data_IF_933713826956
#
_entry.id   IF_933713826956
#
_cell.length_a   1.000
_cell.length_b   1.000
_cell.length_c   1.000
_cell.angle_alpha   90.00
_cell.angle_beta   90.00
_cell.angle_gamma   90.00
#
_symmetry.space_group_name_H-M   'P 1'
#
loop_
_entity.id
_entity.type
_entity.pdbx_description
1 polymer ?
#
# COMPACT_ATOMS: atom_id res chain seq x y z
N UNK A 1 -9.31 -7.75 35.26
CA UNK A 1 -8.13 -6.84 34.51
C UNK A 1 -8.77 -6.22 33.58
N UNK A 2 -9.90 -4.82 33.00
CA UNK A 2 -10.19 -4.49 31.73
C UNK A 2 -8.87 -4.37 31.21
N UNK A 3 -9.30 -5.38 29.81
CA UNK A 3 -8.05 -5.12 29.06
C UNK A 3 -8.34 -3.99 28.09
N UNK A 4 -7.30 -2.87 28.61
CA UNK A 4 -7.05 -1.32 28.02
C UNK A 4 -6.89 -1.80 26.24
N UNK A 5 -7.53 -1.45 25.05
CA UNK A 5 -7.07 -1.63 23.83
C UNK A 5 -6.44 -0.22 23.17
N UNK A 6 -6.37 0.65 24.31
CA UNK A 6 -5.90 2.04 23.76
C UNK A 6 -4.53 1.54 23.24
N UNK A 7 -3.99 2.72 22.14
CA UNK A 7 -3.08 2.46 21.11
C UNK A 7 -2.90 1.88 20.06
N UNK A 8 -2.12 1.16 18.91
CA UNK A 8 -1.69 0.48 18.25
C UNK A 8 -1.65 -0.97 18.17
N UNK A 9 -2.65 -1.51 17.77
CA UNK A 9 -2.08 -2.83 17.33
C UNK A 9 -1.70 -3.57 16.30
N UNK A 10 -1.11 -4.69 16.42
CA UNK A 10 -0.80 -5.54 15.03
C UNK A 10 -1.89 -6.40 14.89
N UNK A 11 -2.15 -6.31 13.34
CA UNK A 11 -3.14 -7.27 12.84
C UNK A 11 -3.09 -7.61 11.28
N UNK A 12 -3.70 -8.89 11.27
CA UNK A 12 -3.12 -9.45 9.71
C UNK A 12 -4.68 -9.22 9.06
N UNK A 13 -4.76 -8.98 7.85
CA UNK A 13 -5.73 -8.88 7.17
C UNK A 13 -6.21 -10.39 6.44
N UNK A 14 -7.50 -10.32 6.86
CA UNK A 14 -8.10 -11.51 6.45
C UNK A 14 -9.30 -11.67 5.88
N UNK A 15 -9.83 -10.43 5.13
CA UNK A 15 -11.03 -9.92 4.42
C UNK A 15 -10.74 -8.28 3.75
N UNK A 16 -10.37 -8.37 2.65
CA UNK A 16 -10.42 -6.67 2.07
C UNK A 16 -11.41 -6.97 0.74
N UNK A 17 -12.28 -7.82 0.78
CA UNK A 17 -13.47 -7.53 -0.31
C UNK A 17 -14.64 -6.64 0.55
N UNK A 18 -14.47 -5.61 0.67
CA UNK A 18 -15.51 -4.60 1.49
C UNK A 18 -16.80 -4.64 0.22
N UNK A 19 -17.21 -4.98 0.83
CA UNK A 19 -18.68 -4.97 0.12
C UNK A 19 -19.65 -3.14 0.01
N UNK A 20 -19.46 -2.47 0.54
CA UNK A 20 -19.43 -0.82 0.26
C UNK A 20 -18.38 -0.31 -0.58
N UNK A 21 -17.46 -0.99 -0.94
CA UNK A 21 -16.23 -0.05 -1.62
C UNK A 21 -15.68 0.75 -1.22
N UNK A 22 -15.62 1.02 0.41
CA UNK A 22 -15.22 1.87 0.88
C UNK A 22 -13.43 1.80 1.12
N UNK A 23 -13.08 0.26 1.15
CA UNK A 23 -11.35 0.51 1.66
C UNK A 23 -11.70 -0.17 2.81
N UNK A 24 -12.94 -0.77 3.23
CA UNK A 24 -12.54 -1.24 4.92
C UNK A 24 -12.21 -2.71 4.96
N UNK A 25 -11.30 -3.27 5.85
CA UNK A 25 -10.70 -4.44 6.20
C UNK A 25 -11.45 -5.51 7.03
N UNK A 26 -11.27 -6.61 6.90
CA UNK A 26 -11.69 -7.51 8.11
C UNK A 26 -10.12 -7.76 8.71
N UNK A 27 -10.10 -7.34 9.79
CA UNK A 27 -8.79 -7.78 10.40
C UNK A 27 -8.63 -8.66 11.66
N UNK A 28 -7.57 -9.90 11.38
CA UNK A 28 -7.03 -10.36 13.06
C UNK A 28 -6.37 -9.63 13.60
N UNK A 29 -6.76 -9.34 15.32
CA UNK A 29 -6.05 -8.79 15.98
C UNK A 29 -6.25 -9.94 17.14
N UNK A 30 -5.38 -10.97 17.79
CA UNK A 30 -5.30 -12.37 18.29
C UNK A 30 -6.21 -11.60 19.56
N UNK A 31 -5.37 -10.15 20.12
CA UNK A 31 -5.63 -10.04 21.73
C UNK A 31 -6.80 -9.43 21.91
N UNK A 32 -7.60 -8.98 20.26
CA UNK A 32 -9.24 -8.35 20.61
C UNK A 32 -10.38 -9.50 20.49
N UNK A 33 -9.48 -10.21 19.09
CA UNK A 33 -10.95 -11.16 18.77
C UNK A 33 -10.65 -12.33 19.16
N UNK A 34 -9.08 -12.96 19.15
CA UNK A 34 -8.92 -14.51 19.38
C UNK A 34 -8.99 -14.70 17.79
N UNK A 35 -9.57 -16.60 18.61
CA UNK A 35 -10.28 -17.52 17.07
C UNK A 35 -11.49 -17.23 16.56
N UNK A 36 -11.97 -15.86 16.51
CA UNK A 36 -13.05 -15.56 16.48
C UNK A 36 -13.32 -15.67 14.74
N UNK A 37 -14.56 -16.28 13.77
CA UNK A 37 -15.02 -16.60 12.66
C UNK A 37 -15.41 -14.96 11.85
N UNK A 38 -14.26 -15.17 10.70
CA UNK A 38 -13.98 -13.71 10.00
C UNK A 38 -15.86 -13.03 9.84
N UNK A 39 -16.63 -13.82 9.62
CA UNK A 39 -17.84 -13.39 9.65
C UNK A 39 -18.12 -12.24 10.60
N UNK A 40 -17.47 -12.88 11.91
CA UNK A 40 -17.93 -11.90 13.06
C UNK A 40 -16.88 -11.01 13.42
N UNK A 41 -15.62 -10.67 12.65
CA UNK A 41 -14.87 -9.71 13.05
C UNK A 41 -15.67 -8.55 12.16
N UNK A 42 -15.24 -7.24 12.87
CA UNK A 42 -15.80 -6.43 12.71
C UNK A 42 -15.27 -5.51 11.30
N UNK A 43 -15.62 -4.64 10.61
CA UNK A 43 -15.10 -3.93 9.21
C UNK A 43 -14.13 -2.81 10.07
N UNK A 44 -13.04 -2.89 10.13
CA UNK A 44 -12.02 -1.87 10.16
C UNK A 44 -12.23 -0.48 9.18
N UNK A 45 -12.51 0.78 9.49
CA UNK A 45 -11.82 1.84 8.56
C UNK A 45 -10.81 2.52 8.29
N UNK A 46 -11.04 2.64 6.78
CA UNK A 46 -9.84 2.90 6.52
C UNK A 46 -9.32 4.46 7.09
N UNK A 47 -7.62 4.79 7.14
CA UNK A 47 -7.38 5.91 7.33
C UNK A 47 -6.08 6.39 6.28
N UNK A 48 -6.71 6.72 5.09
CA UNK A 48 -5.79 6.99 4.05
C UNK A 48 -5.38 8.77 4.45
N UNK A 49 -4.12 8.77 4.00
CA UNK A 49 -3.28 10.24 3.73
C UNK A 49 -3.98 11.17 3.08
N UNK A 50 -4.74 10.78 2.06
CA UNK A 50 -5.19 11.61 1.23
C UNK A 50 -7.08 11.61 0.36
N UNK A 51 -7.48 12.31 0.60
CA UNK A 51 -9.13 11.97 0.35
C UNK A 51 -10.55 12.76 1.32
N UNK A 52 -11.31 11.83 1.54
CA UNK A 52 -12.80 12.15 2.07
C UNK A 52 -13.72 13.06 1.39
N UNK A 53 -13.56 13.38 -0.10
CA UNK A 53 -14.53 14.13 -0.55
C UNK A 53 -14.75 13.00 -1.96
N UNK A 54 -15.21 13.21 -2.30
CA UNK A 54 -16.47 12.58 -4.09
C UNK A 54 -14.99 12.66 -4.61
N UNK A 55 -14.48 11.05 -4.99
CA UNK A 55 -13.95 11.05 -6.35
C UNK A 55 -12.24 11.24 -6.47
N UNK A 56 -12.18 11.34 -5.36
CA UNK A 56 -10.94 11.98 -4.28
C UNK A 56 -10.30 11.31 -3.03
N UNK A 57 -9.32 9.90 -3.60
CA UNK A 57 -8.91 9.20 -2.53
C UNK A 57 -7.24 8.79 -3.31
N UNK A 58 -6.41 8.54 -2.29
CA UNK A 58 -5.36 7.80 -2.02
C UNK A 58 -6.04 6.03 -1.70
N UNK A 59 -6.83 5.48 -3.10
CA UNK A 59 -7.57 4.26 -2.40
C UNK A 59 -5.91 2.81 -3.00
N UNK A 60 -5.89 2.50 -1.63
CA UNK A 60 -4.68 1.53 -2.12
C UNK A 60 -4.83 0.15 -0.81
N UNK A 61 -5.60 -0.66 -1.26
CA UNK A 61 -6.36 -1.66 -0.06
C UNK A 61 -5.28 -2.38 0.41
N UNK A 62 -4.68 -3.01 1.36
CA UNK A 62 -3.60 -4.49 1.79
C UNK A 62 -4.09 -5.80 0.99
N UNK A 63 -3.68 -6.18 0.19
CA UNK A 63 -3.89 -7.94 0.27
C UNK A 63 -4.00 -8.46 1.53
N UNK A 64 -5.05 -9.39 1.06
CA UNK A 64 -5.48 -10.76 2.43
C UNK A 64 -3.90 -10.92 2.81
N UNK A 65 -3.67 -11.31 3.67
CA UNK A 65 -2.51 -11.84 4.62
C UNK A 65 -1.23 -10.56 4.82
N UNK A 66 -1.66 -9.60 4.37
CA UNK A 66 -0.90 -8.55 4.81
C UNK A 66 -1.18 -8.14 6.25
N UNK A 67 -0.05 -7.59 7.00
CA UNK A 67 0.25 -6.65 8.06
C UNK A 67 -0.60 -5.52 8.21
N UNK A 68 -1.06 -5.25 8.59
CA UNK A 68 -1.58 -3.47 9.29
C UNK A 68 -1.52 -3.49 10.93
N UNK A 69 -1.45 -1.76 10.64
CA UNK A 69 -1.57 -1.24 12.25
C UNK A 69 -3.32 -0.39 12.78
N UNK A 70 -3.75 -1.19 13.42
CA UNK A 70 -5.14 -1.02 13.94
C UNK A 70 -5.31 -0.30 15.24
N UNK A 71 -5.79 0.64 15.44
CA UNK A 71 -6.44 1.60 16.61
C UNK A 71 -7.60 0.97 16.87
N UNK A 72 -8.77 2.00 17.81
CA UNK A 72 -9.73 1.43 18.08
C UNK A 72 -10.23 2.65 18.18
N UNK A 73 -11.49 3.46 17.79
CA UNK A 73 -11.91 4.23 18.41
C UNK A 73 -12.50 4.63 20.01
N UNK A 74 -12.47 5.35 20.49
CA UNK A 74 -12.64 5.70 22.05
C UNK A 74 -14.22 6.06 22.14
N UNK A 75 -14.76 5.31 23.17
CA UNK A 75 -16.24 4.88 23.05
C UNK A 75 -16.31 5.25 24.93
N UNK A 76 -17.24 6.02 25.56
CA UNK A 76 -16.94 6.19 27.25
C UNK A 76 -15.72 6.21 28.02
N UNK A 77 -14.79 6.65 27.53
CA UNK A 77 -13.27 6.60 27.97
C UNK A 77 -12.67 4.84 27.59
N UNK A 78 -12.98 4.60 26.78
CA UNK A 78 -12.52 3.10 26.72
C UNK A 78 -12.11 2.92 24.74
N UNK A 79 -11.29 1.65 24.34
CA UNK A 79 -11.05 2.15 23.34
C UNK A 79 -12.35 0.67 23.38
N UNK A 80 -13.32 0.89 22.05
CA UNK A 80 -14.22 0.22 21.59
C UNK A 80 -13.56 -0.90 20.72
N UNK A 81 -13.24 -1.91 20.66
CA UNK A 81 -12.29 -3.06 19.84
C UNK A 81 -14.29 -3.38 18.83
N UNK A 82 -15.26 -2.80 18.42
CA UNK A 82 -16.34 -2.93 17.50
C UNK A 82 -16.13 -1.85 16.62
N UNK A 83 -15.08 -0.68 16.72
CA UNK A 83 -15.16 0.19 16.17
C UNK A 83 -13.54 0.47 15.43
N UNK A 84 -12.94 -0.73 14.68
CA UNK A 84 -11.15 -0.23 14.60
C UNK A 84 -10.67 0.28 13.57
N UNK A 85 -9.97 0.89 13.24
CA UNK A 85 -9.35 1.69 12.11
C UNK A 85 -8.15 1.41 11.60
N UNK A 86 -7.93 0.62 10.49
CA UNK A 86 -6.67 0.57 10.21
C UNK A 86 -5.97 1.93 9.71
N UNK A 87 -4.99 2.00 9.91
CA UNK A 87 -4.16 3.06 9.70
C UNK A 87 -2.64 3.43 8.75
N UNK A 88 -2.35 2.06 8.24
CA UNK A 88 -1.20 1.64 7.86
C UNK A 88 -0.50 0.22 7.56
N UNK A 89 0.31 -0.43 6.86
CA UNK A 89 1.21 -1.41 6.36
C UNK A 89 2.17 -1.82 7.66
N UNK A 90 2.37 -3.07 8.28
CA UNK A 90 3.88 -2.98 8.74
C UNK A 90 4.21 -4.37 7.65
N UNK A 91 5.61 -3.91 7.55
CA UNK A 91 5.98 -5.81 6.97
C UNK A 91 7.03 -6.47 7.47
N UNK A 92 7.20 -7.66 7.17
CA UNK A 92 7.32 -8.68 8.10
C UNK A 92 9.08 -8.94 7.17
N UNK A 93 9.84 -9.38 8.37
CA UNK A 93 11.21 -9.76 7.51
C UNK A 93 10.88 -10.47 6.15
N UNK A 94 11.78 -10.36 5.55
CA UNK A 94 11.90 -10.61 3.82
C UNK A 94 10.67 -10.38 3.09
N UNK A 95 9.57 -9.34 3.23
CA UNK A 95 9.27 -9.06 2.57
C UNK A 95 8.99 -7.25 1.74
N UNK A 96 10.81 -6.97 1.95
CA UNK A 96 11.00 -5.65 1.10
C UNK A 96 10.78 -5.81 -0.22
N UNK A 97 10.51 -4.99 -1.22
CA UNK A 97 11.20 -5.36 -2.41
C UNK A 97 12.21 -5.41 -2.30
N UNK A 98 12.36 -6.53 -4.13
CA UNK A 98 13.53 -6.73 -4.43
C UNK A 98 14.69 -5.56 -4.57
N UNK A 99 14.00 -4.91 -5.68
CA UNK A 99 14.66 -3.59 -5.91
C UNK A 99 15.33 -2.71 -4.80
N UNK A 100 14.36 -2.86 -3.71
CA UNK A 100 15.02 -1.96 -2.17
C UNK A 100 16.58 -2.95 -1.50
N UNK A 101 15.98 -4.37 -1.58
CA UNK A 101 16.76 -5.45 -1.04
C UNK A 101 18.57 -5.22 -0.98
N UNK A 102 18.61 -4.50 -1.64
CA UNK A 102 20.37 -4.85 -2.38
C UNK A 102 20.90 -4.66 -1.09
N UNK A 103 22.24 -3.72 -1.16
CA UNK A 103 22.57 -3.22 0.75
C UNK A 103 21.55 -2.61 1.44
N UNK A 104 21.50 -2.87 2.96
CA UNK A 104 20.80 -2.18 3.38
C UNK A 104 21.48 -0.76 3.97
N UNK A 105 22.34 -0.32 3.19
CA UNK A 105 22.73 0.82 3.55
C UNK A 105 21.97 2.25 2.35
N UNK A 106 21.85 1.21 1.46
CA UNK A 106 21.09 1.95 0.60
C UNK A 106 20.17 1.74 0.30
N UNK A 107 19.15 1.20 0.58
CA UNK A 107 17.49 1.03 1.10
C UNK A 107 16.66 1.99 1.11
N UNK A 108 17.26 3.46 1.96
CA UNK A 108 16.63 4.64 2.22
C UNK A 108 16.40 5.45 0.99
N UNK A 109 17.54 5.48 -0.55
CA UNK A 109 17.42 5.92 -1.52
C UNK A 109 16.12 5.39 -2.12
N UNK A 110 15.77 4.47 -2.04
CA UNK A 110 14.94 3.55 -2.83
C UNK A 110 13.23 3.88 -2.62
N UNK A 111 12.01 4.51 -3.34
CA UNK A 111 10.57 4.68 -2.71
C UNK A 111 10.27 4.11 -3.55
N UNK A 112 9.28 2.77 -3.49
CA UNK A 112 8.68 2.31 -4.38
C UNK A 112 6.86 2.42 -3.90
N UNK A 113 6.19 2.77 -4.67
CA UNK A 113 5.02 1.89 -4.84
C UNK A 113 4.66 0.62 -6.23
N UNK A 114 4.78 -0.81 -5.74
CA UNK A 114 4.68 -2.16 -6.12
C UNK A 114 3.41 -2.77 -5.93
N UNK A 115 2.85 -3.28 -7.18
CA UNK A 115 1.69 -3.97 -7.23
C UNK A 115 1.87 -5.55 -6.83
N UNK A 116 0.80 -6.18 -6.31
CA UNK A 116 1.13 -7.75 -6.16
C UNK A 116 1.67 -8.49 -7.60
N UNK A 117 0.89 -7.88 -8.47
CA UNK A 117 0.90 -8.22 -10.14
C UNK A 117 2.36 -7.74 -10.65
N UNK A 118 3.54 -7.17 -9.63
CA UNK A 118 4.70 -6.73 -10.28
C UNK A 118 4.51 -5.37 -10.78
N UNK A 119 3.58 -4.80 -11.10
CA UNK A 119 3.76 -3.33 -11.53
C UNK A 119 4.16 -2.31 -10.49
N UNK A 120 5.27 -1.58 -11.15
CA UNK A 120 5.49 -0.69 -10.04
C UNK A 120 5.86 0.72 -9.96
N UNK A 121 6.04 1.73 -9.32
CA UNK A 121 6.96 3.50 -9.99
C UNK A 121 7.86 3.36 -8.88
N UNK A 122 9.15 3.22 -9.55
CA UNK A 122 10.12 3.39 -8.43
C UNK A 122 10.82 4.99 -8.35
N UNK A 123 11.44 5.63 -7.71
CA UNK A 123 12.34 6.45 -7.36
C UNK A 123 13.79 6.35 -6.88
N UNK A 124 14.83 6.29 -7.34
CA UNK A 124 15.86 6.15 -6.86
C UNK A 124 16.45 7.65 -6.74
N UNK A 125 17.07 7.90 -5.19
CA UNK A 125 17.82 9.10 -5.03
C UNK A 125 19.81 9.06 -4.69
N UNK A 126 19.97 8.07 -5.00
CA UNK A 126 21.18 7.43 -4.44
C UNK A 126 22.19 8.33 -5.61
N UNK A 127 22.91 9.31 -4.54
CA UNK A 127 23.79 9.96 -5.36
C UNK A 127 24.84 9.09 -6.53
N UNK A 128 24.60 9.99 -7.85
CA UNK A 128 25.22 9.46 -9.66
C UNK A 128 24.56 8.05 -9.91
N UNK A 129 23.43 7.56 -9.38
CA UNK A 129 22.52 6.88 -9.86
C UNK A 129 21.19 7.33 -9.70
N UNK A 130 20.65 8.08 -9.95
CA UNK A 130 19.14 8.87 -9.33
C UNK A 130 18.35 8.52 -10.88
N UNK A 131 17.00 8.09 -10.18
CA UNK A 131 16.24 8.14 -11.69
C UNK A 131 14.98 7.75 -11.28
N UNK A 132 13.65 7.79 -12.30
CA UNK A 132 12.38 7.22 -11.78
C UNK A 132 12.22 6.40 -12.98
N UNK A 133 11.92 5.09 -12.70
CA UNK A 133 11.15 4.26 -13.30
C UNK A 133 9.49 3.76 -13.01
N UNK A 134 8.71 3.80 -14.42
CA UNK A 134 7.12 3.42 -14.57
C UNK A 134 7.02 2.26 -15.27
N UNK A 135 6.86 1.00 -14.32
CA UNK A 135 6.93 -0.26 -15.54
C UNK A 135 6.03 -1.17 -15.40
N UNK A 136 5.45 -1.83 -15.94
CA UNK A 136 4.24 -2.51 -15.87
C UNK A 136 5.09 -4.67 -15.74
N UNK A 137 4.32 -5.12 -15.33
CA UNK A 137 4.62 -6.50 -15.12
C UNK A 137 5.15 -7.52 -16.32
N UNK A 138 4.62 -7.03 -17.31
CA UNK A 138 5.12 -7.64 -19.02
C UNK A 138 6.69 -6.76 -19.25
N UNK A 139 7.26 -5.76 -18.70
CA UNK A 139 8.22 -5.26 -18.86
C UNK A 139 8.43 -3.92 -20.40
N UNK A 140 7.01 -3.27 -20.37
CA UNK A 140 7.00 -2.02 -20.70
C UNK A 140 7.33 -0.84 -19.74
N UNK A 141 8.19 -0.05 -20.00
CA UNK A 141 8.40 1.04 -19.26
C UNK A 141 8.64 2.59 -19.35
N UNK A 142 8.69 3.51 -18.54
CA UNK A 142 9.03 4.93 -18.85
C UNK A 142 9.77 4.69 -17.80
N UNK A 143 11.17 5.41 -18.34
CA UNK A 143 12.49 5.52 -17.32
C UNK A 143 13.13 6.84 -17.80
N UNK A 144 13.25 8.10 -16.57
CA UNK A 144 14.27 8.89 -16.98
C UNK A 144 15.39 9.12 -16.24
N UNK A 145 16.30 9.23 -16.52
CA UNK A 145 17.77 8.91 -16.16
C UNK A 145 18.61 9.90 -17.07
N UNK A 146 19.32 10.79 -16.36
CA UNK A 146 20.70 11.80 -16.32
C UNK A 146 19.84 12.70 -17.49
N UNK A 147 18.81 13.18 -17.48
CA UNK A 147 18.30 13.98 -18.35
C UNK A 147 17.66 13.79 -19.37
N UNK A 148 17.49 12.07 -19.56
CA UNK A 148 17.53 11.22 -20.58
C UNK A 148 15.93 10.72 -20.58
N UNK A 149 14.50 10.50 -21.21
CA UNK A 149 13.88 9.93 -21.33
C UNK A 149 13.35 8.76 -22.42
N UNK A 150 13.26 7.81 -21.53
CA UNK A 150 13.23 6.05 -22.48
C UNK A 150 11.71 5.64 -22.31
N UNK A 151 11.11 5.68 -23.35
CA UNK A 151 9.64 5.08 -23.78
C UNK A 151 10.00 3.42 -24.26
N UNK A 152 9.52 2.53 -23.66
CA UNK A 152 9.99 0.75 -24.11
C UNK A 152 8.50 0.53 -23.61
N UNK A 153 8.23 -0.31 -25.19
CA UNK A 153 6.62 -1.13 -24.84
C UNK A 153 7.45 -2.27 -25.55
N UNK A 154 6.94 -3.72 -24.49
CA UNK A 154 7.31 -4.91 -24.87
C UNK A 154 6.69 -5.70 -26.01
N UNK A 155 5.44 -4.94 -26.76
CA UNK A 155 5.05 -5.60 -27.97
C UNK A 155 4.52 -4.64 -28.61
N UNK A 156 3.81 -3.18 -28.63
CA UNK A 156 3.30 -2.07 -29.78
C UNK A 156 3.21 -1.40 -28.96
N UNK A 157 3.40 0.04 -29.48
CA UNK A 157 3.23 1.21 -29.21
C UNK A 157 2.65 1.88 -30.11
N UNK A 158 1.23 2.70 -29.33
CA UNK A 158 0.42 3.32 -30.31
C UNK A 158 0.58 4.96 -29.60
N UNK A 159 1.13 5.89 -30.59
CA UNK A 159 0.70 6.93 -30.19
C UNK A 159 -0.29 7.92 -30.86
N UNK A 160 -1.64 8.36 -30.21
CA UNK A 160 -1.98 9.30 -31.23
C UNK A 160 -2.63 10.53 -30.70
N UNK A 161 -2.17 11.79 -31.33
CA UNK A 161 -2.10 12.96 -30.96
C UNK A 161 -2.64 13.90 -32.03
N UNK A 162 -3.16 15.24 -31.92
CA UNK A 162 -3.48 16.35 -33.26
C UNK A 162 -2.50 16.41 -34.08
N UNK A 163 -1.55 16.40 -33.45
CA UNK A 163 0.47 16.63 -34.08
C UNK A 163 1.63 15.94 -32.84
N UNK A 164 2.58 15.59 -33.37
CA UNK A 164 3.68 14.87 -32.66
C UNK A 164 4.83 15.52 -33.32
N UNK A 165 5.72 16.23 -32.64
CA UNK A 165 6.58 16.75 -33.37
C UNK A 165 7.93 15.78 -32.31
N UNK A 166 8.74 15.71 -33.38
CA UNK A 166 9.93 14.27 -33.02
C UNK A 166 11.15 15.78 -33.68
N UNK A 167 11.87 16.30 -32.93
CA UNK A 167 12.91 17.13 -32.87
C UNK A 167 14.05 16.04 -33.18
#
# INVERSE_FOLDING_TARGET
MTNDFGGLHRGIVVDNNDPLKLGRLKVRIQAAYGEQPINNLPWAWPCFPYGGAQGMCNYAVPENGAGVWVAFQWKDAMADTTYPVWLGVWQAQEEAPQEVDGDSADAHYYKEFKTTSGHYALFCDKPGEEFIEIRDKNGSYILMKDGDIEIHAAKNMKLTANRIDLN
#
